data_IF_572799443855
#
_entry.id   IF_572799443855
#
_cell.length_a   1.000
_cell.length_b   1.000
_cell.length_c   1.000
_cell.angle_alpha   90.00
_cell.angle_beta   90.00
_cell.angle_gamma   90.00
#
_symmetry.space_group_name_H-M   'P 1'
#
loop_
_entity.id
_entity.type
_entity.pdbx_description
1 polymer ?
#
# COMPACT_ATOMS: atom_id res chain seq x y z
N UNK A 1 1.50 -6.72 9.62
CA UNK A 1 2.73 -6.09 8.92
C UNK A 1 2.96 -5.08 9.09
N UNK A 2 4.47 -5.02 9.71
CA UNK A 2 5.05 -3.67 9.55
C UNK A 2 6.29 -3.52 8.47
N UNK A 3 5.78 -2.25 8.08
CA UNK A 3 7.24 -2.08 7.27
C UNK A 3 8.18 -1.14 7.75
N UNK A 4 9.43 -1.36 7.62
CA UNK A 4 10.60 -0.62 7.77
C UNK A 4 11.12 0.28 6.54
N UNK A 5 11.30 1.51 6.91
CA UNK A 5 12.06 2.67 5.71
C UNK A 5 13.15 1.57 5.31
N UNK A 6 14.10 0.87 5.11
CA UNK A 6 14.85 0.04 4.75
C UNK A 6 14.69 -1.28 4.21
N UNK A 7 13.59 -1.68 4.46
CA UNK A 7 12.74 -3.05 4.17
C UNK A 7 11.69 -3.47 3.95
N UNK A 8 11.37 -3.19 2.57
CA UNK A 8 9.43 -3.16 2.20
C UNK A 8 9.41 -5.28 1.80
N UNK A 9 10.25 -5.53 2.28
CA UNK A 9 10.14 -7.54 2.00
C UNK A 9 8.99 -8.20 2.22
N UNK A 10 8.32 -7.46 3.38
CA UNK A 10 7.26 -8.35 4.23
C UNK A 10 6.12 -8.14 2.99
N UNK A 11 5.90 -6.52 2.48
CA UNK A 11 4.66 -5.74 1.61
C UNK A 11 5.09 -7.42 0.36
N UNK A 12 6.24 -7.39 -0.30
CA UNK A 12 6.79 -7.91 -1.71
C UNK A 12 6.39 -9.85 -0.60
N UNK A 13 6.60 -10.09 0.23
CA UNK A 13 5.92 -11.52 0.54
C UNK A 13 4.75 -11.20 0.20
N UNK A 14 3.57 -10.72 1.09
CA UNK A 14 2.14 -10.65 1.56
C UNK A 14 1.74 -10.20 0.03
N UNK A 15 2.39 -9.43 -1.28
CA UNK A 15 1.60 -9.59 -2.48
C UNK A 15 2.00 -10.98 -3.39
N UNK A 16 2.83 -11.66 -3.12
CA UNK A 16 2.98 -12.60 -3.60
C UNK A 16 2.39 -14.42 -3.12
N UNK A 17 2.04 -13.91 -1.71
CA UNK A 17 1.15 -14.71 -1.06
C UNK A 17 -0.29 -15.05 -1.36
N UNK A 18 -0.75 -13.99 -1.67
CA UNK A 18 -1.92 -13.63 -1.72
C UNK A 18 -2.11 -13.76 -3.17
N UNK A 19 -1.79 -13.36 -4.04
CA UNK A 19 -1.87 -13.93 -5.85
C UNK A 19 -1.47 -15.47 -5.67
N UNK A 20 -0.91 -16.07 -5.40
CA UNK A 20 -0.34 -17.35 -5.67
C UNK A 20 -1.56 -18.21 -4.68
N UNK A 21 -2.29 -17.97 -3.43
CA UNK A 21 -3.35 -18.24 -2.75
C UNK A 21 -4.59 -17.89 -3.96
N UNK A 22 -4.71 -17.02 -4.55
CA UNK A 22 -5.91 -16.98 -5.44
C UNK A 22 -5.96 -17.84 -6.78
N UNK A 23 -4.65 -17.88 -6.85
CA UNK A 23 -4.45 -19.28 -8.12
C UNK A 23 -3.93 -18.26 -9.56
N UNK A 24 -3.72 -16.69 -9.07
CA UNK A 24 -2.82 -15.93 -9.93
C UNK A 24 -1.78 -16.33 -10.29
N UNK A 25 -1.40 -16.82 -11.94
CA UNK A 25 -0.57 -16.66 -12.14
C UNK A 25 0.20 -14.70 -12.28
N UNK A 26 0.91 -14.72 -12.70
CA UNK A 26 1.48 -12.86 -12.70
C UNK A 26 0.69 -11.92 -13.60
N UNK A 27 1.06 -12.57 -14.96
CA UNK A 27 -0.06 -12.50 -16.05
C UNK A 27 -1.54 -11.99 -15.96
N UNK A 28 -2.09 -12.98 -14.85
CA UNK A 28 -3.76 -12.96 -14.70
C UNK A 28 -3.74 -12.10 -13.50
N UNK A 29 -2.85 -11.81 -12.93
CA UNK A 29 -3.02 -10.84 -11.82
C UNK A 29 -2.86 -9.11 -12.22
N UNK A 30 -2.00 -9.23 -13.10
CA UNK A 30 -1.96 -8.25 -13.79
C UNK A 30 -2.91 -7.92 -14.13
N UNK A 31 -3.70 -8.37 -15.30
CA UNK A 31 -5.21 -8.43 -15.90
C UNK A 31 -6.20 -7.58 -15.09
N UNK A 32 -6.07 -8.35 -13.62
CA UNK A 32 -7.32 -8.30 -13.00
C UNK A 32 -6.91 -6.93 -12.29
N UNK A 33 -5.45 -6.45 -11.73
CA UNK A 33 -5.15 -5.47 -11.19
C UNK A 33 -4.79 -4.17 -12.08
N UNK A 34 -5.18 -4.27 -13.27
CA UNK A 34 -4.43 -3.27 -14.34
C UNK A 34 -3.34 -2.89 -14.18
N UNK A 35 -2.25 -3.71 -14.49
CA UNK A 35 -1.15 -3.05 -14.24
C UNK A 35 -0.05 -3.77 -15.15
N UNK A 36 1.27 -4.03 -15.44
CA UNK A 36 1.62 -4.59 -16.11
C UNK A 36 2.66 -6.08 -15.46
N UNK A 37 2.60 -7.05 -15.89
CA UNK A 37 3.34 -8.36 -15.14
C UNK A 37 4.80 -7.92 -15.07
N UNK A 38 5.55 -7.05 -15.94
CA UNK A 38 6.46 -6.70 -15.03
C UNK A 38 6.42 -5.96 -13.58
N UNK A 39 5.30 -4.71 -13.74
CA UNK A 39 5.13 -4.57 -12.45
C UNK A 39 5.05 -5.56 -11.19
N UNK A 40 4.63 -6.76 -11.25
CA UNK A 40 3.79 -7.53 -10.58
C UNK A 40 5.23 -7.99 -9.83
N UNK A 41 6.11 -8.07 -10.85
CA UNK A 41 7.11 -9.18 -10.62
C UNK A 41 8.23 -7.76 -9.71
N UNK A 42 8.29 -6.80 -10.10
CA UNK A 42 9.45 -5.56 -9.00
C UNK A 42 8.12 -5.61 -7.62
N UNK A 43 7.05 -5.72 -8.02
CA UNK A 43 6.42 -5.46 -6.50
C UNK A 43 6.61 -6.59 -5.20
N UNK A 44 6.74 -7.92 -6.43
CA UNK A 44 7.12 -8.89 -5.68
C UNK A 44 8.25 -9.36 -4.97
N UNK A 45 9.53 -8.44 -6.15
CA UNK A 45 11.18 -7.98 -5.74
C UNK A 45 11.48 -7.25 -4.98
N UNK A 46 11.70 -6.23 -5.24
CA UNK A 46 11.15 -4.76 -5.50
C UNK A 46 10.59 -3.31 -5.03
N UNK A 47 9.67 -3.50 -4.10
CA UNK A 47 8.19 -2.93 -3.78
C UNK A 47 8.97 -1.68 -3.69
N UNK A 48 10.04 -1.39 -2.86
CA UNK A 48 10.09 -0.18 -2.57
C UNK A 48 10.49 0.79 -3.81
N UNK A 49 11.02 0.50 -4.76
CA UNK A 49 11.05 1.06 -6.28
C UNK A 49 9.81 1.27 -7.21
N UNK A 50 8.79 1.03 -6.71
CA UNK A 50 7.85 0.81 -7.40
C UNK A 50 6.59 2.08 -6.81
N UNK A 51 5.77 2.38 -7.66
CA UNK A 51 5.10 3.80 -7.59
C UNK A 51 4.22 3.37 -6.54
N UNK A 52 3.37 4.26 -5.34
CA UNK A 52 2.75 3.89 -4.98
C UNK A 52 1.25 3.65 -5.28
N UNK A 53 0.88 4.35 -6.14
CA UNK A 53 -0.06 4.91 -6.99
C UNK A 53 -0.82 3.18 -7.55
N UNK A 54 0.65 2.75 -8.32
CA UNK A 54 0.62 1.37 -8.66
C UNK A 54 0.80 0.25 -7.71
N UNK A 55 1.04 0.31 -6.48
CA UNK A 55 1.23 -0.58 -5.66
C UNK A 55 -0.49 -0.70 -5.20
N UNK A 56 -1.10 0.54 -5.14
CA UNK A 56 -2.05 0.70 -4.19
C UNK A 56 -3.07 0.22 -5.37
N UNK A 57 -3.40 0.31 -6.90
CA UNK A 57 -3.65 -0.64 -7.60
C UNK A 57 -3.75 -2.18 -7.71
N UNK A 58 -2.72 -2.89 -7.39
CA UNK A 58 -2.06 -4.02 -7.06
C UNK A 58 -2.74 -4.50 -5.66
N UNK A 59 -2.52 -3.82 -4.70
CA UNK A 59 -3.35 -3.97 -3.70
C UNK A 59 -4.44 -4.35 -3.62
N UNK A 60 -5.22 -2.86 -4.22
CA UNK A 60 -6.91 -3.54 -4.22
C UNK A 60 -7.49 -4.31 -5.07
N UNK A 61 -6.52 -4.76 -6.65
CA UNK A 61 -6.93 -5.90 -7.14
C UNK A 61 -6.99 -7.29 -6.54
N UNK A 62 -5.78 -7.11 -5.59
CA UNK A 62 -6.13 -8.87 -4.94
C UNK A 62 -7.05 -8.59 -3.91
N UNK A 63 -7.66 -8.54 -3.62
CA UNK A 63 -8.46 -7.77 -2.23
C UNK A 63 -8.32 -7.09 -0.91
N UNK A 64 -6.90 -6.55 -0.99
CA UNK A 64 -6.16 -5.88 0.44
C UNK A 64 -6.49 -4.80 0.32
N UNK A 65 -6.40 -4.27 1.52
CA UNK A 65 -6.04 -2.75 1.84
C UNK A 65 -4.92 -2.44 2.16
N UNK A 66 -4.75 -1.84 2.22
CA UNK A 66 -3.32 -0.50 2.88
C UNK A 66 -3.89 0.59 3.77
N UNK A 67 -3.22 0.38 5.27
CA UNK A 67 -3.87 1.14 6.05
C UNK A 67 -2.65 1.94 6.59
N UNK A 68 -2.58 3.14 6.89
CA UNK A 68 -1.63 4.06 7.62
C UNK A 68 -2.10 4.57 8.86
N UNK A 69 -0.97 3.87 10.32
CA UNK A 69 -1.34 4.12 11.50
C UNK A 69 -0.41 5.53 11.79
N UNK A 70 -1.05 5.90 13.15
CA UNK A 70 -0.03 6.77 13.58
C UNK A 70 -0.05 6.51 14.99
N UNK A 71 0.53 7.55 16.19
CA UNK A 71 0.78 7.44 17.50
C UNK A 71 -0.86 7.86 18.15
N UNK A 72 -1.45 8.25 17.26
CA UNK A 72 -2.82 9.06 17.35
C UNK A 72 -3.68 8.44 18.86
N UNK A 73 -3.58 6.61 17.83
CA UNK A 73 -4.54 5.67 18.60
C UNK A 73 -4.27 5.89 19.90
N UNK A 74 -2.56 5.33 20.03
CA UNK A 74 -2.23 5.27 21.75
C UNK A 74 -2.11 6.74 22.38
N UNK A 75 -2.15 7.58 21.92
CA UNK A 75 -2.57 9.22 22.31
C UNK A 75 -2.44 10.15 21.52
N UNK A 76 -2.40 10.06 21.12
CA UNK A 76 -3.39 10.94 20.12
C UNK A 76 -2.95 11.98 19.92
N UNK A 77 -2.80 12.62 19.45
CA UNK A 77 -2.43 13.71 19.16
C UNK A 77 -3.66 14.54 18.88
N UNK A 78 -3.78 14.60 19.18
CA UNK A 78 -4.76 15.41 18.44
C UNK A 78 -4.85 15.84 17.97
N UNK A 79 -4.71 15.93 17.73
CA UNK A 79 -4.73 16.34 16.65
C UNK A 79 -4.75 16.69 15.89
N UNK A 80 -4.87 16.67 15.67
CA UNK A 80 -4.72 16.40 15.18
C UNK A 80 -4.82 16.25 14.14
N UNK A 81 -5.54 15.49 13.90
CA UNK A 81 -5.97 15.85 13.64
C UNK A 81 -6.42 15.41 12.29
N UNK A 82 -6.54 15.31 12.78
CA UNK A 82 -6.86 15.10 12.21
C UNK A 82 -7.50 15.18 11.51
N UNK A 83 -7.61 15.27 11.78
CA UNK A 83 -7.36 15.23 11.16
C UNK A 83 -7.36 15.14 10.28
N UNK A 84 -8.64 15.10 10.61
CA UNK A 84 -8.07 15.64 9.83
C UNK A 84 -8.09 15.73 9.81
N UNK A 85 -8.00 15.23 9.40
CA UNK A 85 -7.73 16.11 9.18
C UNK A 85 -7.51 16.49 8.61
N UNK A 86 -8.46 16.80 8.60
CA UNK A 86 -7.99 16.76 8.28
C UNK A 86 -7.59 17.70 7.88
N UNK A 87 -7.66 17.43 8.25
CA UNK A 87 -6.89 17.94 7.60
C UNK A 87 -6.60 18.61 7.84
N UNK A 88 -7.42 18.56 7.37
CA UNK A 88 -7.00 18.82 7.36
C UNK A 88 -6.54 19.08 6.70
N UNK A 89 -6.79 19.30 7.21
CA UNK A 89 -6.32 19.94 6.95
C UNK A 89 -6.22 20.05 6.31
N UNK A 90 -7.03 19.93 6.44
CA UNK A 90 -6.34 20.75 6.25
C UNK A 90 -6.14 20.57 5.71
N UNK A 91 -6.43 20.90 5.65
CA UNK A 91 -5.28 21.06 5.10
C UNK A 91 -5.59 20.74 4.60
N UNK A 92 -5.74 21.06 4.99
CA UNK A 92 -5.18 21.70 4.11
C UNK A 92 -4.17 21.30 3.88
N UNK A 93 -5.16 21.52 4.18
CA UNK A 93 -4.09 21.63 3.59
C UNK A 93 -3.08 21.65 3.44
N UNK A 94 -4.01 21.44 3.47
CA UNK A 94 -3.07 21.46 3.17
C UNK A 94 -2.55 21.42 2.63
N UNK A 95 -3.35 21.29 3.04
CA UNK A 95 -2.78 21.51 2.79
C UNK A 95 -2.16 21.16 2.39
N UNK A 96 -2.70 21.42 1.79
CA UNK A 96 -1.80 21.60 1.97
C UNK A 96 -1.58 20.84 1.80
#
# INVERSE_FOLDING_TARGET
MKLQVHDLSPLAVRLAAERKRQGLSRTQAAAVCNVSTSFIRDAESTPERCSLGKLLLLVQGLGLTMEVAGWAEGGRLEGATSHGHAELGPPPEDSP
#
